data_IF_342054323505
#
_entry.id   IF_342054323505
#
_cell.length_a   1.000
_cell.length_b   1.000
_cell.length_c   1.000
_cell.angle_alpha   90.00
_cell.angle_beta   90.00
_cell.angle_gamma   90.00
#
_symmetry.space_group_name_H-M   'P 1'
#
loop_
_entity.id
_entity.type
_entity.pdbx_description
1 polymer ?
#
# COMPACT_ATOMS: atom_id res chain seq x y z
N UNK A 1 -30.57 14.17 -14.66
CA UNK A 1 -28.56 14.25 -14.33
C UNK A 1 -28.31 13.16 -14.86
N UNK A 2 -27.67 13.07 -15.93
CA UNK A 2 -26.48 11.98 -16.40
C UNK A 2 -25.64 11.96 -15.34
N UNK A 3 -25.37 10.79 -14.84
CA UNK A 3 -23.57 10.77 -14.07
C UNK A 3 -22.98 10.52 -15.27
N UNK A 4 -21.67 11.15 -15.53
CA UNK A 4 -20.66 11.00 -16.51
C UNK A 4 -20.00 9.44 -15.07
N UNK A 5 -20.79 8.35 -15.66
CA UNK A 5 -19.91 6.86 -15.37
C UNK A 5 -18.83 7.46 -16.61
N UNK A 6 -17.13 7.70 -15.72
CA UNK A 6 -16.10 7.09 -16.98
C UNK A 6 -16.41 5.73 -16.99
N UNK A 7 -16.15 5.45 -18.82
CA UNK A 7 -16.16 3.89 -18.20
C UNK A 7 -15.04 2.87 -17.84
N UNK A 8 -15.82 1.91 -17.24
CA UNK A 8 -15.12 0.85 -16.50
C UNK A 8 -14.05 0.36 -17.59
N UNK A 9 -12.55 0.79 -16.97
CA UNK A 9 -11.63 0.76 -17.55
C UNK A 9 -10.76 -0.56 -17.57
N UNK A 10 -11.27 -1.50 -18.74
CA UNK A 10 -11.13 -3.05 -19.12
C UNK A 10 -9.36 -3.14 -18.89
N UNK A 11 -9.02 -4.17 -17.42
CA UNK A 11 -8.23 -4.59 -17.32
C UNK A 11 -7.37 -4.97 -18.54
N UNK A 12 -7.44 -5.57 -19.19
CA UNK A 12 -6.78 -6.74 -20.19
C UNK A 12 -6.31 -5.51 -21.45
N UNK A 13 -6.25 -4.42 -21.19
CA UNK A 13 -5.58 -3.05 -21.95
C UNK A 13 -4.89 -2.62 -21.25
N UNK A 14 -4.81 -2.62 -20.07
CA UNK A 14 -4.00 -1.90 -19.22
C UNK A 14 -2.16 -2.30 -19.82
N UNK A 15 -1.14 -1.52 -19.61
CA UNK A 15 0.48 -0.91 -19.33
C UNK A 15 0.54 -0.70 -18.74
N UNK A 16 1.83 -1.02 -18.71
CA UNK A 16 3.35 -0.39 -17.88
C UNK A 16 4.05 0.20 -18.45
N UNK A 17 4.86 1.36 -18.63
CA UNK A 17 5.49 1.87 -18.47
C UNK A 17 6.92 2.26 -17.96
N UNK A 18 7.59 1.69 -17.80
CA UNK A 18 8.88 1.91 -17.46
C UNK A 18 9.40 3.49 -17.32
N UNK A 19 9.27 4.34 -16.08
CA UNK A 19 9.92 5.46 -16.44
C UNK A 19 11.24 5.50 -15.44
N UNK A 20 11.29 4.44 -14.18
CA UNK A 20 12.83 4.75 -13.88
C UNK A 20 12.87 3.35 -13.24
N UNK A 21 14.06 2.85 -12.80
CA UNK A 21 14.42 2.22 -11.78
C UNK A 21 16.16 2.80 -11.12
N UNK A 22 15.47 2.56 -10.24
CA UNK A 22 16.91 3.52 -9.03
C UNK A 22 17.32 2.32 -8.15
N UNK A 23 18.71 2.30 -7.50
CA UNK A 23 19.02 1.32 -6.60
C UNK A 23 19.37 2.17 -5.17
N UNK A 24 19.10 1.38 -4.21
CA UNK A 24 19.34 2.40 -2.54
C UNK A 24 20.55 1.68 -2.34
N UNK A 25 22.08 2.39 -3.32
CA UNK A 25 23.12 2.10 -3.13
C UNK A 25 23.92 1.90 -1.53
N UNK A 26 23.46 2.58 -0.58
CA UNK A 26 23.97 3.30 0.32
C UNK A 26 24.16 2.66 1.78
N UNK A 27 23.69 1.69 1.79
CA UNK A 27 23.57 0.60 3.27
C UNK A 27 23.65 -0.87 3.00
N UNK A 28 24.31 -1.36 3.75
CA UNK A 28 24.88 -3.04 3.77
C UNK A 28 23.68 -3.92 4.14
N UNK A 29 22.52 -3.32 4.78
CA UNK A 29 21.41 -3.76 5.43
C UNK A 29 20.50 -3.14 5.36
N UNK A 30 18.88 -2.86 4.26
CA UNK A 30 17.75 -2.38 3.93
C UNK A 30 16.95 -3.16 3.98
N UNK A 31 15.86 -3.35 5.26
CA UNK A 31 14.87 -3.79 5.20
C UNK A 31 13.31 -3.19 4.69
N UNK A 32 13.02 -3.31 3.69
CA UNK A 32 11.84 -1.96 3.93
C UNK A 32 10.61 -2.60 3.74
N UNK A 33 9.62 -2.54 4.35
CA UNK A 33 8.45 -3.33 4.10
C UNK A 33 7.02 -2.22 3.23
N UNK A 34 7.33 -0.96 3.47
CA UNK A 34 6.19 -0.23 2.29
C UNK A 34 6.96 0.62 1.71
N UNK A 35 6.07 1.80 1.05
CA UNK A 35 6.13 3.09 0.73
C UNK A 35 5.05 3.65 -0.15
N UNK A 36 5.84 5.34 0.37
CA UNK A 36 4.66 5.71 -0.50
C UNK A 36 4.95 7.19 -1.06
N UNK A 37 4.18 7.75 -2.15
CA UNK A 37 4.63 8.94 -2.57
C UNK A 37 3.58 10.42 -2.17
N UNK A 38 4.18 10.90 -1.35
CA UNK A 38 3.81 12.32 -0.80
C UNK A 38 3.07 13.43 -2.02
N UNK A 39 2.18 13.80 -1.28
CA UNK A 39 1.70 14.94 -2.29
C UNK A 39 2.75 15.98 -3.24
N UNK A 40 3.79 16.27 -2.12
CA UNK A 40 4.92 16.99 -2.85
C UNK A 40 5.92 16.37 -4.07
N UNK A 41 5.45 14.98 -4.03
CA UNK A 41 6.36 14.39 -5.08
C UNK A 41 7.55 13.01 -4.57
N UNK A 42 7.97 13.56 -3.62
CA UNK A 42 9.11 12.78 -2.67
C UNK A 42 8.12 11.13 -2.19
N UNK A 43 8.89 10.72 -2.28
CA UNK A 43 8.90 9.03 -1.71
C UNK A 43 9.77 8.60 -0.40
N UNK A 44 8.68 8.18 0.16
CA UNK A 44 8.73 7.83 2.23
C UNK A 44 9.12 6.35 1.96
N UNK A 45 9.95 5.64 2.49
CA UNK A 45 10.14 4.12 2.47
C UNK A 45 10.30 3.86 4.53
N UNK A 46 9.21 2.73 4.42
CA UNK A 46 9.50 2.14 5.62
C UNK A 46 10.65 1.24 6.48
N UNK A 47 11.34 1.79 6.31
CA UNK A 47 12.54 0.85 7.58
C UNK A 47 12.88 0.26 8.44
N UNK A 48 12.14 -0.91 8.36
CA UNK A 48 11.81 -1.79 9.48
C UNK A 48 12.67 -2.26 10.07
N UNK A 49 14.25 -2.58 9.85
CA UNK A 49 15.40 -2.73 10.63
C UNK A 49 16.20 -1.40 11.14
N UNK A 50 15.21 -0.57 11.49
CA UNK A 50 15.72 0.79 11.58
C UNK A 50 14.24 1.34 12.25
N UNK A 51 14.65 2.90 13.56
CA UNK A 51 13.60 3.26 13.64
C UNK A 51 13.63 4.88 12.76
N UNK A 52 13.46 4.88 11.70
CA UNK A 52 13.18 5.92 10.57
C UNK A 52 13.08 5.48 9.53
N UNK A 53 12.11 6.53 8.88
CA UNK A 53 11.68 6.79 7.53
C UNK A 53 12.81 7.05 6.29
N UNK A 54 12.97 6.85 5.04
CA UNK A 54 13.56 6.76 4.27
C UNK A 54 13.10 8.11 3.52
N UNK A 55 13.58 9.12 2.86
CA UNK A 55 12.91 9.82 2.32
C UNK A 55 13.95 10.01 1.07
N UNK A 56 13.63 10.19 -0.17
CA UNK A 56 13.63 10.47 -1.69
C UNK A 56 12.83 10.85 -2.62
N UNK A 57 13.51 11.91 -3.62
CA UNK A 57 13.07 12.59 -4.36
C UNK A 57 12.43 11.51 -5.51
N UNK A 58 11.72 11.93 -6.12
CA UNK A 58 11.34 10.81 -7.57
C UNK A 58 12.44 10.46 -8.67
N UNK A 59 13.18 11.62 -8.82
CA UNK A 59 14.33 11.30 -9.69
C UNK A 59 15.65 10.02 -8.99
N UNK A 60 15.07 9.26 -7.75
CA UNK A 60 15.95 8.62 -7.20
C UNK A 60 16.97 9.36 -5.95
N UNK A 61 16.99 10.40 -6.14
CA UNK A 61 17.92 10.77 -5.27
C UNK A 61 17.74 10.89 -3.98
N UNK A 62 18.55 10.44 -2.67
CA UNK A 62 18.16 10.32 -1.22
C UNK A 62 18.40 11.76 -0.83
N UNK A 63 17.24 11.95 0.06
CA UNK A 63 17.23 13.59 0.56
C UNK A 63 17.84 13.10 1.89
N UNK A 64 16.95 12.73 2.95
CA UNK A 64 17.20 12.43 4.40
C UNK A 64 16.49 11.05 5.31
N UNK A 65 16.98 10.61 6.26
CA UNK A 65 16.48 9.96 6.91
C UNK A 65 15.74 10.40 8.53
N UNK A 66 14.37 9.83 8.34
CA UNK A 66 13.30 11.09 8.87
C UNK A 66 13.22 9.91 10.28
N UNK A 67 13.89 10.28 11.73
CA UNK A 67 13.19 9.46 12.93
C UNK A 67 11.78 9.29 12.97
N UNK A 68 12.04 8.24 13.58
CA UNK A 68 10.24 7.65 14.16
C UNK A 68 10.04 6.94 15.67
N UNK A 69 9.02 6.54 16.10
CA UNK A 69 8.82 5.61 17.49
C UNK A 69 9.83 4.63 17.64
N UNK A 70 9.64 3.75 16.33
CA UNK A 70 10.13 2.58 16.71
C UNK A 70 9.69 1.89 14.98
N UNK A 71 10.30 0.65 14.64
CA UNK A 71 10.34 -0.01 13.65
C UNK A 71 8.95 0.24 12.69
N UNK A 72 9.09 0.94 11.98
CA UNK A 72 7.76 1.05 11.04
C UNK A 72 7.42 0.29 10.23
N UNK A 73 6.49 -0.48 9.91
CA UNK A 73 5.89 -1.33 9.27
C UNK A 73 5.14 -1.05 7.91
N UNK A 74 4.23 0.13 7.88
CA UNK A 74 2.92 0.14 6.79
C UNK A 74 2.94 1.87 6.43
N UNK A 75 2.59 2.51 5.94
CA UNK A 75 2.87 4.15 6.03
C UNK A 75 1.39 4.24 4.56
N UNK A 76 0.58 5.42 4.92
CA UNK A 76 -0.35 5.85 3.94
C UNK A 76 -0.34 7.34 4.77
N UNK A 77 -0.48 8.54 3.37
CA UNK A 77 -1.12 9.56 3.11
C UNK A 77 -2.26 9.97 3.85
N UNK A 78 -2.07 11.18 4.67
CA UNK A 78 -3.86 11.68 5.25
C UNK A 78 -3.79 12.68 4.74
N UNK A 79 -3.28 13.73 4.14
CA UNK A 79 -3.45 14.95 3.64
C UNK A 79 -1.76 15.58 3.40
N UNK A 80 -2.13 16.62 2.98
CA UNK A 80 -1.09 17.78 2.51
C UNK A 80 0.27 17.34 3.14
N UNK A 81 0.26 17.09 4.82
CA UNK A 81 1.54 17.33 5.61
C UNK A 81 1.57 16.06 6.48
N UNK A 82 0.68 15.46 6.74
CA UNK A 82 1.05 14.33 7.78
C UNK A 82 0.43 12.65 6.89
N UNK A 83 1.10 11.91 7.15
CA UNK A 83 1.04 10.32 7.24
C UNK A 83 0.72 10.05 8.36
N UNK A 84 0.19 8.23 8.25
CA UNK A 84 0.09 7.53 9.15
C UNK A 84 1.06 6.46 9.23
N UNK A 85 1.45 5.76 10.32
CA UNK A 85 2.62 5.03 10.32
C UNK A 85 2.29 3.56 11.52
N UNK A 86 2.17 2.90 10.82
CA UNK A 86 2.13 1.76 12.13
C UNK A 86 3.39 0.93 12.24
N UNK A 87 3.52 0.26 13.40
CA UNK A 87 4.54 -0.44 13.66
C UNK A 87 4.33 -1.89 13.80
N UNK A 88 3.69 -2.88 12.93
CA UNK A 88 3.49 -4.41 12.73
C UNK A 88 3.19 -4.75 14.52
N UNK A 89 4.12 -5.50 15.47
CA UNK A 89 4.28 -5.97 16.61
C UNK A 89 3.31 -4.86 17.32
N UNK A 90 3.90 -3.59 17.34
CA UNK A 90 3.84 -2.90 18.86
C UNK A 90 2.17 -2.57 18.30
N UNK A 91 2.01 -2.42 19.50
CA UNK A 91 0.06 -1.51 19.73
C UNK A 91 -0.55 -0.25 19.89
N UNK A 92 0.27 0.38 18.91
CA UNK A 92 -0.23 1.74 18.77
C UNK A 92 0.46 1.69 17.18
N UNK A 93 -0.08 2.85 16.62
CA UNK A 93 0.30 3.78 15.49
C UNK A 93 -0.04 5.57 15.97
N UNK A 94 0.87 5.72 14.50
CA UNK A 94 0.80 7.28 14.96
C UNK A 94 0.02 8.71 13.76
N UNK A 95 0.12 9.35 13.84
CA UNK A 95 -0.09 10.37 12.92
C UNK A 95 1.00 11.41 13.28
N UNK A 96 1.75 11.41 12.23
CA UNK A 96 3.01 12.21 12.03
C UNK A 96 3.55 13.11 10.21
N UNK A 97 3.77 14.18 11.69
CA UNK A 97 3.69 15.58 10.09
C UNK A 97 5.28 15.02 9.53
N UNK A 98 5.14 15.10 8.38
CA UNK A 98 6.50 14.68 7.89
C UNK A 98 7.15 15.87 7.46
N UNK A 99 6.35 17.20 7.48
CA UNK A 99 7.21 18.72 6.74
C UNK A 99 7.07 19.08 8.22
N UNK A 100 6.90 18.66 9.44
CA UNK A 100 7.57 19.32 10.47
C UNK A 100 8.99 18.22 11.33
N UNK A 101 8.72 17.35 10.38
CA UNK A 101 9.13 16.02 10.93
C UNK A 101 8.66 15.80 12.86
N UNK A 102 7.34 15.66 12.89
CA UNK A 102 7.12 15.45 14.17
C UNK A 102 5.97 14.44 14.30
N UNK A 103 5.95 13.39 15.70
CA UNK A 103 5.10 12.88 15.39
C UNK A 103 3.86 13.96 16.42
N UNK A 104 2.77 13.92 15.58
CA UNK A 104 1.10 15.00 16.20
C UNK A 104 0.47 14.05 17.22
N UNK A 105 0.26 13.05 17.29
CA UNK A 105 -0.27 12.14 18.09
C UNK A 105 0.14 10.62 17.90
N UNK A 106 -0.11 9.88 19.42
CA UNK A 106 0.02 8.16 19.04
C UNK A 106 -1.25 7.77 19.66
N UNK A 107 -1.70 6.91 18.97
CA UNK A 107 -3.03 6.25 19.27
C UNK A 107 -2.70 4.56 19.04
N UNK A 108 -3.13 4.48 21.01
CA UNK A 108 -3.03 3.08 21.10
C UNK A 108 -4.17 1.91 20.27
N UNK A 109 -3.84 0.92 20.08
CA UNK A 109 -4.97 -0.12 19.21
C UNK A 109 -4.73 -1.56 20.19
N UNK A 110 -3.93 -1.37 21.30
CA UNK A 110 -4.06 -2.69 22.35
C UNK A 110 -3.58 -3.91 21.86
N UNK A 111 -2.95 -4.20 20.52
CA UNK A 111 -2.77 -5.09 19.60
C UNK A 111 -2.22 -4.34 18.70
N UNK A 112 -1.09 -5.80 17.58
CA UNK A 112 -0.14 -5.74 16.74
C UNK A 112 -1.20 -4.82 15.49
N UNK A 113 -0.37 -3.76 15.05
CA UNK A 113 -1.11 -3.10 13.64
C UNK A 113 -0.10 -2.87 12.56
N UNK A 114 -0.49 -3.09 11.66
CA UNK A 114 0.33 -3.79 10.37
C UNK A 114 -0.32 -3.15 8.99
N UNK A 115 -1.09 -2.98 8.20
CA UNK A 115 -1.45 -2.57 7.03
C UNK A 115 -2.17 -1.39 7.65
N UNK A 116 -1.57 -0.15 6.89
CA UNK A 116 -2.33 1.06 7.21
C UNK A 116 -2.66 1.64 5.82
N UNK A 117 -4.56 2.31 5.60
CA UNK A 117 -4.77 2.51 4.38
C UNK A 117 -5.61 4.26 4.39
N UNK A 118 -5.63 5.02 3.94
CA UNK A 118 -6.72 5.87 4.03
C UNK A 118 -7.99 6.33 2.88
N UNK A 119 -8.83 6.26 3.00
CA UNK A 119 -10.22 6.57 2.23
C UNK A 119 -10.78 7.40 2.38
N UNK A 120 -11.16 8.44 2.06
CA UNK A 120 -12.24 9.81 2.37
C UNK A 120 -12.26 10.19 4.01
N UNK A 121 -11.14 10.63 3.99
CA UNK A 121 -11.08 11.03 5.43
C UNK A 121 -10.84 10.32 6.69
N UNK A 122 -10.61 8.97 6.31
CA UNK A 122 -11.05 7.77 7.33
C UNK A 122 -9.83 7.12 7.07
N UNK A 123 -9.10 6.44 8.42
CA UNK A 123 -7.98 5.83 8.30
C UNK A 123 -8.11 4.48 8.98
N UNK A 124 -8.03 3.19 7.88
CA UNK A 124 -8.39 1.70 8.37
C UNK A 124 -6.96 1.16 8.50
N UNK A 125 -6.99 0.27 10.03
CA UNK A 125 -5.79 0.42 10.25
C UNK A 125 -6.51 -1.55 10.57
N UNK A 126 -5.14 -2.01 10.14
CA UNK A 126 -5.38 -3.49 9.72
C UNK A 126 -4.52 -4.04 11.18
N UNK A 127 -5.65 -5.21 11.68
CA UNK A 127 -4.67 -5.56 13.15
C UNK A 127 -5.30 -7.29 13.03
N UNK A 128 -5.74 -8.17 13.79
CA UNK A 128 -6.85 -9.08 13.53
C UNK A 128 -8.32 -9.09 12.51
N UNK A 129 -8.09 -7.79 13.35
CA UNK A 129 -9.67 -7.14 12.52
C UNK A 129 -9.37 -5.48 11.88
N UNK A 130 -10.28 -5.12 11.30
CA UNK A 130 -9.88 -3.66 10.65
C UNK A 130 -10.64 -2.56 11.63
N UNK A 131 -9.70 -1.88 12.07
CA UNK A 131 -10.11 -0.48 13.34
C UNK A 131 -10.18 0.24 12.37
N UNK A 132 -11.20 1.44 12.03
CA UNK A 132 -11.93 2.63 11.65
C UNK A 132 -11.13 3.79 12.61
N UNK A 133 -10.61 5.10 11.95
CA UNK A 133 -10.16 6.16 12.48
C UNK A 133 -10.53 7.07 11.48
N UNK A 134 -11.11 8.56 12.14
CA UNK A 134 -10.94 9.93 11.51
C UNK A 134 -9.53 10.18 11.30
N UNK A 135 -9.50 11.24 10.35
CA UNK A 135 -8.00 11.86 10.03
C UNK A 135 -7.47 12.06 11.36
N UNK A 136 -8.22 13.13 12.50
CA UNK A 136 -7.87 13.13 13.54
C UNK A 136 -7.16 12.30 15.02
N UNK A 137 -7.17 10.83 14.45
CA UNK A 137 -6.88 9.70 15.01
C UNK A 137 -8.25 9.41 16.12
N UNK A 138 -9.51 9.69 16.21
CA UNK A 138 -10.58 9.52 16.63
C UNK A 138 -11.18 8.22 15.83
N UNK A 139 -11.28 7.00 17.18
CA UNK A 139 -11.88 5.50 16.18
C UNK A 139 -13.44 5.96 16.32
N UNK A 140 -13.87 5.32 14.76
CA UNK A 140 -15.24 5.40 14.70
C UNK A 140 -15.72 3.99 14.74
N UNK A 141 -15.27 2.94 14.24
CA UNK A 141 -16.07 1.77 14.46
C UNK A 141 -14.83 0.56 14.24
N UNK A 142 -15.17 -0.50 14.37
CA UNK A 142 -14.27 -1.59 13.97
C UNK A 142 -15.14 -2.53 12.87
N UNK A 143 -14.54 -3.20 11.98
CA UNK A 143 -15.07 -4.25 10.85
C UNK A 143 -14.11 -5.38 10.43
N UNK A 144 -15.05 -6.56 11.02
CA UNK A 144 -15.00 -7.82 11.66
C UNK A 144 -14.17 -8.76 10.31
N UNK A 145 -13.27 -8.51 9.26
CA UNK A 145 -12.88 -9.14 8.23
C UNK A 145 -12.56 -10.89 8.95
N UNK A 146 -12.86 -11.63 7.46
CA UNK A 146 -12.15 -13.28 7.57
C UNK A 146 -10.70 -12.98 7.58
N UNK A 147 -10.01 -13.27 9.04
CA UNK A 147 -8.71 -13.04 8.63
C UNK A 147 -7.60 -14.46 8.92
N UNK A 148 -7.58 -14.75 7.70
CA UNK A 148 -6.37 -15.67 7.49
C UNK A 148 -5.38 -14.72 6.47
N UNK A 149 -4.26 -15.21 7.34
CA UNK A 149 -2.50 -14.83 6.35
C UNK A 149 -3.24 -13.07 5.61
N UNK A 150 -3.86 -12.11 6.41
CA UNK A 150 -4.43 -10.86 5.87
C UNK A 150 -3.24 -9.70 6.90
N UNK A 151 -2.41 -9.31 5.83
CA UNK A 151 -1.41 -8.65 6.81
C UNK A 151 -1.70 -6.53 5.96
N UNK A 152 -1.59 -6.56 4.67
CA UNK A 152 -1.87 -5.17 4.42
C UNK A 152 -3.22 -5.29 3.88
N UNK A 153 -3.56 -3.63 3.59
CA UNK A 153 -5.11 -3.41 2.97
C UNK A 153 -5.09 -2.42 2.56
N UNK A 154 -5.73 -2.00 1.45
CA UNK A 154 -6.26 -0.85 0.42
C UNK A 154 -7.51 -0.04 0.48
N UNK A 155 -7.63 0.65 0.14
CA UNK A 155 -9.04 1.10 0.18
C UNK A 155 -9.49 2.07 -1.18
N UNK A 156 -10.82 1.62 -1.70
CA UNK A 156 -11.19 2.61 -2.60
C UNK A 156 -12.00 3.17 -2.30
N UNK A 157 -13.26 4.24 -2.79
CA UNK A 157 -14.40 4.53 -2.59
C UNK A 157 -15.46 3.77 -1.61
N UNK A 158 -15.71 2.49 -2.07
CA UNK A 158 -16.92 1.34 -1.51
C UNK A 158 -16.48 -0.18 -1.20
N UNK A 159 -15.12 -0.02 -1.18
CA UNK A 159 -14.61 -1.10 -0.79
C UNK A 159 -13.18 -1.29 -0.27
N UNK A 160 -12.91 -2.34 0.65
CA UNK A 160 -11.51 -2.67 0.91
C UNK A 160 -11.10 -3.96 0.58
N UNK A 161 -9.91 -3.90 0.37
CA UNK A 161 -9.13 -5.01 -0.57
C UNK A 161 -7.97 -5.28 0.74
N UNK A 162 -7.90 -6.73 0.53
CA UNK A 162 -6.67 -7.27 1.96
C UNK A 162 -6.37 -8.73 1.13
N UNK A 163 -5.06 -8.54 0.80
CA UNK A 163 -4.61 -9.98 0.33
C UNK A 163 -4.00 -10.96 1.24
N UNK A 164 -4.22 -12.13 1.38
CA UNK A 164 -4.03 -13.11 2.25
C UNK A 164 -2.75 -14.13 1.83
N UNK A 165 -1.56 -13.42 2.60
CA UNK A 165 -0.37 -14.42 1.80
C UNK A 165 -0.24 -15.90 2.33
N UNK A 166 -1.26 -16.73 3.09
CA UNK A 166 -1.17 -17.75 3.72
C UNK A 166 -2.21 -18.70 2.62
N UNK A 167 -2.67 -18.21 1.52
CA UNK A 167 -4.16 -19.23 1.07
C UNK A 167 -3.84 -18.11 -0.34
N UNK A 168 -3.07 -17.30 -0.91
CA UNK A 168 -2.65 -16.95 -2.40
C UNK A 168 -4.31 -15.74 -2.98
N UNK A 169 -5.14 -15.55 -1.66
CA UNK A 169 -6.44 -14.96 -2.41
C UNK A 169 -6.31 -13.56 -1.79
N UNK A 170 -6.89 -12.84 -2.45
CA UNK A 170 -7.24 -11.06 -2.61
C UNK A 170 -8.87 -11.34 -2.37
N UNK A 171 -8.92 -10.43 -1.12
CA UNK A 171 -10.59 -10.56 -0.34
C UNK A 171 -11.17 -9.24 -0.74
N UNK A 172 -12.24 -8.81 -1.19
CA UNK A 172 -13.28 -7.45 -1.33
C UNK A 172 -14.53 -7.49 -0.24
N UNK A 173 -14.17 -6.90 0.38
CA UNK A 173 -15.22 -6.24 1.38
C UNK A 173 -15.73 -4.99 1.16
N UNK A 174 -17.02 -4.83 1.47
CA UNK A 174 -17.89 -3.51 1.34
C UNK A 174 -17.07 -2.85 2.81
N UNK A 175 -17.51 -1.20 2.79
CA UNK A 175 -17.35 -0.55 4.49
C UNK A 175 -17.82 -1.14 5.27
N UNK A 176 -18.68 -2.11 5.19
CA UNK A 176 -19.23 -2.71 6.54
C UNK A 176 -18.24 -3.95 6.59
N UNK A 177 -17.61 -4.06 5.88
CA UNK A 177 -17.01 -5.48 6.20
C UNK A 177 -17.67 -6.47 5.58
N UNK A 178 -18.13 -6.93 4.97
CA UNK A 178 -18.75 -8.02 4.31
C UNK A 178 -18.43 -8.09 3.12
N UNK A 179 -17.95 -9.43 2.77
CA UNK A 179 -16.94 -10.08 1.74
C UNK A 179 -18.81 -9.62 0.09
N UNK A 180 -17.79 -8.94 -0.44
CA UNK A 180 -18.34 -9.01 -1.71
C UNK A 180 -17.56 -10.23 -3.02
N UNK A 181 -16.50 -9.64 -3.02
CA UNK A 181 -15.38 -10.75 -4.23
C UNK A 181 -14.56 -11.23 -3.32
N UNK A 182 -13.98 -12.57 -3.81
CA UNK A 182 -12.60 -12.96 -3.79
C UNK A 182 -12.15 -13.63 -5.00
N UNK A 183 -11.03 -12.83 -5.07
CA UNK A 183 -9.97 -13.56 -5.92
C UNK A 183 -8.67 -14.85 -5.83
N UNK A 184 -8.37 -15.52 -6.69
CA UNK A 184 -7.59 -16.66 -6.37
C UNK A 184 -7.13 -17.21 -7.81
N UNK A 185 -6.23 -17.49 -8.11
CA UNK A 185 -5.39 -17.82 -9.03
C UNK A 185 -3.86 -18.19 -8.95
N UNK A 186 -3.50 -19.30 -9.78
CA UNK A 186 -2.19 -19.72 -9.60
C UNK A 186 -1.08 -18.76 -9.64
N UNK A 187 -1.44 -17.70 -10.22
CA UNK A 187 -0.50 -16.61 -10.15
C UNK A 187 -0.02 -15.72 -8.69
N UNK A 188 -0.97 -16.73 -8.12
CA UNK A 188 -1.08 -15.79 -6.30
C UNK A 188 -0.82 -17.00 -5.52
N UNK A 189 0.72 -16.68 -4.93
CA UNK A 189 1.44 -17.86 -4.19
C UNK A 189 1.46 -17.02 -2.62
N UNK A 190 2.07 -16.19 -2.65
CA UNK A 190 2.35 -15.42 -1.17
C UNK A 190 2.11 -13.68 -1.69
N UNK A 191 0.58 -13.29 -1.48
CA UNK A 191 0.29 -12.27 -2.00
C UNK A 191 0.14 -11.23 -0.78
N UNK A 192 1.44 -9.99 -0.93
CA UNK A 192 1.72 -8.48 0.10
C UNK A 192 0.86 -7.30 -0.17
N UNK A 193 1.90 -6.81 -1.30
CA UNK A 193 1.49 -5.63 -1.69
C UNK A 193 0.35 -5.61 -2.28
N UNK A 194 -0.21 -4.60 -2.21
CA UNK A 194 -1.85 -3.89 -2.94
C UNK A 194 -1.99 -2.60 -2.69
N UNK A 195 -2.61 -2.14 -3.65
CA UNK A 195 -2.90 -0.79 -4.22
C UNK A 195 -4.28 -0.78 -4.91
N UNK A 196 -4.79 -0.09 -5.00
CA UNK A 196 -6.19 0.00 -6.26
C UNK A 196 -6.06 1.78 -6.87
N UNK A 197 -6.43 1.66 -8.04
CA UNK A 197 -6.59 2.75 -8.64
C UNK A 197 -7.91 3.46 -8.64
N UNK A 198 -8.52 4.85 -9.24
CA UNK A 198 -9.14 5.25 -9.30
C UNK A 198 -10.58 5.00 -9.71
N UNK A 199 -10.78 3.64 -10.20
CA UNK A 199 -11.77 2.91 -10.90
C UNK A 199 -12.05 1.82 -9.81
N UNK A 200 -11.25 1.40 -8.84
CA UNK A 200 -11.43 0.30 -7.42
C UNK A 200 -10.75 -1.35 -8.38
N UNK A 201 -9.77 -0.94 -9.69
CA UNK A 201 -9.15 -1.93 -9.94
C UNK A 201 -7.99 -2.16 -8.74
N UNK A 202 -7.72 -3.24 -9.05
CA UNK A 202 -6.37 -3.48 -7.64
C UNK A 202 -5.23 -4.05 -8.18
N UNK A 203 -4.27 -3.04 -7.69
CA UNK A 203 -3.00 -3.57 -8.35
C UNK A 203 -2.21 -4.71 -7.00
N UNK A 204 -2.09 -5.62 -7.52
CA UNK A 204 -1.22 -6.97 -6.39
C UNK A 204 0.26 -7.38 -6.75
N UNK A 205 1.09 -7.44 -6.06
CA UNK A 205 2.35 -7.52 -5.97
C UNK A 205 2.08 -9.13 -4.96
N UNK A 206 2.54 -10.06 -5.65
CA UNK A 206 3.01 -11.24 -5.06
C UNK A 206 4.48 -11.40 -4.62
N UNK A 207 5.27 -11.60 -3.63
CA UNK A 207 6.11 -12.32 -3.67
C UNK A 207 7.04 -13.74 -3.65
N UNK A 208 5.98 -14.37 -3.91
CA UNK A 208 6.42 -15.74 -4.05
C UNK A 208 6.75 -16.21 -5.87
N UNK A 209 5.44 -15.83 -6.30
CA UNK A 209 5.77 -15.89 -8.00
C UNK A 209 6.37 -14.47 -8.27
N UNK A 210 6.58 -13.40 -7.55
CA UNK A 210 7.36 -12.48 -8.56
C UNK A 210 6.61 -11.96 -9.89
N UNK A 211 5.28 -11.51 -9.11
CA UNK A 211 4.51 -10.63 -10.25
C UNK A 211 4.43 -9.52 -9.37
N UNK A 212 3.66 -9.01 -10.57
CA UNK A 212 2.68 -7.54 -10.68
C UNK A 212 1.00 -7.62 -11.08
N UNK A 213 0.16 -8.51 -10.64
CA UNK A 213 -1.58 -8.06 -11.57
C UNK A 213 -2.26 -6.99 -11.12
N UNK A 214 -3.09 -6.95 -12.13
CA UNK A 214 -4.33 -5.95 -12.27
C UNK A 214 -5.39 -6.89 -12.43
N UNK A 215 -6.50 -6.67 -10.72
CA UNK A 215 -7.54 -7.38 -11.20
C UNK A 215 -8.44 -6.50 -11.36
N UNK A 216 -9.51 -6.58 -12.30
CA UNK A 216 -10.51 -5.60 -11.87
C UNK A 216 -11.56 -5.60 -10.70
N UNK A 217 -12.31 -4.34 -11.04
CA UNK A 217 -13.11 -4.02 -9.72
C UNK A 217 -14.32 -4.89 -9.27
N UNK A 218 -14.55 -6.09 -10.29
CA UNK A 218 -15.34 -6.85 -10.23
C UNK A 218 -14.99 -8.22 -9.27
N UNK A 219 -13.87 -8.16 -9.53
CA UNK A 219 -13.02 -9.44 -9.44
C UNK A 219 -13.21 -10.56 -10.57
N UNK A 220 -13.26 -10.14 -11.78
CA UNK A 220 -13.68 -11.57 -12.35
C UNK A 220 -12.29 -11.25 -13.41
N UNK A 221 -11.95 -9.99 -13.75
CA UNK A 221 -11.14 -10.42 -15.15
C UNK A 221 -9.65 -9.78 -14.18
N UNK A 222 -8.14 -10.60 -14.86
CA UNK A 222 -7.25 -10.38 -14.08
C UNK A 222 -6.09 -10.00 -15.74
N UNK A 223 -5.21 -9.13 -15.14
CA UNK A 223 -4.25 -9.23 -16.12
C UNK A 223 -2.66 -9.17 -15.17
N UNK A 224 -1.65 -10.29 -16.11
CA UNK A 224 0.15 -10.31 -15.11
C UNK A 224 0.08 -8.78 -16.25
N UNK A 225 0.73 -7.81 -15.28
CA UNK A 225 1.50 -6.57 -15.73
C UNK A 225 2.75 -6.73 -16.40
N UNK A 226 3.27 -7.46 -15.01
CA UNK A 226 4.87 -7.47 -15.07
C UNK A 226 5.15 -8.63 -14.21
N UNK A 227 6.15 -9.26 -15.07
CA UNK A 227 7.51 -10.19 -13.82
C UNK A 227 8.10 -9.31 -13.21
N UNK A 228 8.56 -10.23 -12.05
CA UNK A 228 9.14 -9.29 -11.39
C UNK A 228 10.19 -9.95 -11.08
N UNK A 229 11.05 -11.24 -11.73
CA UNK A 229 12.44 -12.05 -11.32
C UNK A 229 13.43 -11.30 -10.79
N UNK A 230 14.09 -10.18 -11.28
CA UNK A 230 14.91 -9.81 -11.17
C UNK A 230 14.64 -8.74 -9.69
N UNK A 231 13.99 -8.81 -8.84
CA UNK A 231 13.26 -8.04 -7.72
C UNK A 231 13.79 -9.73 -6.61
N UNK A 232 14.42 -9.13 -5.75
CA UNK A 232 14.97 -10.39 -4.15
C UNK A 232 13.41 -11.10 -3.67
N UNK A 233 13.03 -9.91 -3.38
CA UNK A 233 11.46 -9.69 -3.06
C UNK A 233 10.20 -8.99 -3.03
N UNK A 234 9.88 -8.67 -4.40
CA UNK A 234 8.69 -7.99 -4.35
C UNK A 234 7.49 -8.01 -3.35
N UNK A 235 7.53 -6.68 -2.12
CA UNK A 235 6.69 -6.86 -0.95
C UNK A 235 5.86 -5.46 -1.02
N UNK A 236 5.85 -4.68 -2.00
CA UNK A 236 4.97 -2.97 -1.86
C UNK A 236 5.09 -2.85 -3.58
N UNK A 237 4.30 -1.85 -3.40
CA UNK A 237 3.12 -1.20 -4.34
C UNK A 237 2.49 -0.11 -3.69
N UNK A 238 2.47 0.89 -4.43
CA UNK A 238 1.68 2.06 -4.07
C UNK A 238 1.41 3.12 -5.77
N UNK A 239 -0.02 3.35 -5.49
CA UNK A 239 -0.66 3.68 -6.47
C UNK A 239 -0.82 5.48 -6.52
N UNK A 240 -0.30 6.28 -7.27
CA UNK A 240 -0.26 7.98 -7.25
C UNK A 240 -1.47 8.47 -8.82
N UNK A 241 -2.47 8.56 -7.96
CA UNK A 241 -3.65 8.49 -8.69
C UNK A 241 -3.43 10.22 -9.55
N UNK A 242 -2.69 10.68 -8.90
CA UNK A 242 -3.08 12.14 -10.13
C UNK A 242 -1.86 12.26 -11.39
N UNK A 243 -0.98 11.37 -11.03
CA UNK A 243 0.41 11.16 -11.97
C UNK A 243 -0.07 9.58 -12.52
N UNK A 244 -1.23 9.09 -12.57
CA UNK A 244 -1.52 7.55 -12.86
C UNK A 244 -0.11 6.80 -13.13
N UNK A 245 0.80 6.78 -11.88
CA UNK A 245 1.75 6.01 -11.51
C UNK A 245 2.02 5.02 -10.51
N UNK A 246 2.88 3.79 -10.76
CA UNK A 246 2.85 2.98 -9.37
C UNK A 246 4.73 3.29 -9.14
N UNK A 247 4.79 3.32 -8.13
CA UNK A 247 5.79 3.05 -6.92
C UNK A 247 5.91 1.24 -6.33
N UNK A 248 7.22 0.41 -7.16
CA UNK A 248 7.14 -0.92 -6.64
C UNK A 248 8.31 -1.05 -5.96
N UNK A 249 8.63 -1.36 -4.34
CA UNK A 249 9.42 -1.65 -3.79
C UNK A 249 10.16 -3.35 -3.65
N UNK A 250 11.22 -3.56 -3.79
CA UNK A 250 11.84 -4.57 -2.98
C UNK A 250 12.28 -4.47 -1.35
N UNK A 251 11.77 -5.77 -0.74
CA UNK A 251 11.81 -6.02 0.69
C UNK A 251 13.31 -5.49 1.37
N UNK A 252 14.37 -5.93 0.73
CA UNK A 252 15.70 -5.96 0.65
C UNK A 252 16.30 -4.33 0.18
N UNK A 253 15.22 -3.86 0.27
CA UNK A 253 15.80 -2.10 -0.74
C UNK A 253 16.89 -2.34 -1.88
N UNK A 254 17.26 -3.27 -2.38
CA UNK A 254 17.94 -2.91 -3.01
C UNK A 254 17.34 -1.98 -4.76
N UNK A 255 16.06 -2.08 -4.41
CA UNK A 255 16.00 -1.50 -5.97
C UNK A 255 14.25 -1.19 -5.87
N UNK A 256 14.22 0.18 -6.24
CA UNK A 256 12.41 0.44 -6.62
C UNK A 256 12.25 1.04 -7.63
N UNK A 257 11.10 0.84 -8.63
CA UNK A 257 10.91 1.18 -9.81
C UNK A 257 9.49 1.76 -10.32
N UNK A 258 9.48 3.18 -10.60
CA UNK A 258 8.52 3.99 -11.44
C UNK A 258 8.10 3.55 -12.58
N UNK A 259 6.48 3.30 -12.75
CA UNK A 259 6.22 2.91 -13.61
C UNK A 259 4.51 3.78 -14.09
N UNK A 260 4.51 4.17 -15.56
CA UNK A 260 3.09 4.98 -15.88
C UNK A 260 2.70 3.53 -15.87
N UNK A 261 1.14 3.80 -15.37
CA UNK A 261 0.23 3.03 -15.74
C UNK A 261 -1.03 3.63 -17.36
N UNK A 262 -0.77 2.98 -18.26
CA UNK A 262 -1.56 3.29 -19.14
C UNK A 262 -2.90 2.59 -19.53
N UNK A 263 -4.03 3.29 -19.88
CA UNK A 263 -5.49 2.54 -19.59
C UNK A 263 -5.48 3.16 -21.08
N UNK A 264 -5.88 1.95 -21.97
CA UNK A 264 -6.08 2.56 -23.54
C UNK A 264 -7.29 2.05 -23.55
#
# INVERSE_FOLDING_TARGET
MQQNVRPSRNVADVKLELIRKIDMKRESQIYITDCVILPNGHLLFAKYNSTELLEYREQGNYIDSIPVSTEPYDITVLDSDRIAITYGQHHFFEIFNYRDRLVEKKINTGRGCWGVCQSKGKIYVKLDKVEVFDITGKKLCTLKLASEGQIYITASKNYLFSPSYENGTVYCHDMNGQEVWKFRDDSLKQPYGIANDCSGNVFVVDSMSKNLIIIQHDGKTYKNLLNLEHYSAPVTVCYNKDKSTILICDEYGHHFSLYKVLYK
#
